data_IF_629588461300
#
_entry.id   IF_629588461300
#
_cell.length_a   1.000
_cell.length_b   1.000
_cell.length_c   1.000
_cell.angle_alpha   90.00
_cell.angle_beta   90.00
_cell.angle_gamma   90.00
#
_symmetry.space_group_name_H-M   'P 1'
#
loop_
_entity.id
_entity.type
_entity.pdbx_description
1 polymer ?
#
# COMPACT_ATOMS: atom_id res chain seq x y z
N UNK A 1 -7.26 5.15 -7.03
CA UNK A 1 -7.57 4.49 -8.21
C UNK A 1 -8.20 4.95 -8.70
N UNK A 2 -8.25 5.18 -10.43
CA UNK A 2 -9.00 5.49 -11.56
C UNK A 2 -9.10 4.38 -12.52
N UNK A 3 -10.12 4.88 -12.74
CA UNK A 3 -11.23 3.24 -13.71
C UNK A 3 -11.40 4.20 -15.35
N UNK A 4 -11.52 3.67 -16.12
CA UNK A 4 -12.10 4.27 -17.64
C UNK A 4 -12.63 2.91 -18.65
N UNK A 5 -13.22 2.79 -19.54
CA UNK A 5 -13.79 2.10 -20.95
C UNK A 5 -12.34 1.75 -20.94
N UNK A 6 -11.44 0.60 -21.16
CA UNK A 6 -10.05 0.62 -21.80
C UNK A 6 -10.52 0.87 -23.51
N UNK A 7 -11.73 0.44 -23.92
CA UNK A 7 -11.08 0.43 -25.46
C UNK A 7 -11.15 1.92 -26.00
N UNK A 8 -11.31 2.65 -25.26
CA UNK A 8 -11.03 4.15 -25.63
C UNK A 8 -9.42 4.53 -25.47
N UNK A 9 -8.60 3.61 -24.46
CA UNK A 9 -7.33 3.67 -24.77
C UNK A 9 -6.32 2.47 -25.69
N UNK A 10 -6.87 1.66 -26.67
CA UNK A 10 -7.22 0.68 -27.46
C UNK A 10 -6.68 1.45 -28.90
N UNK A 11 -5.69 0.99 -29.56
CA UNK A 11 -5.28 1.08 -30.62
C UNK A 11 -6.48 1.63 -31.88
N UNK A 12 -6.01 2.53 -33.09
CA UNK A 12 -7.51 2.59 -33.34
C UNK A 12 -8.02 1.72 -34.57
N UNK A 13 -7.14 0.60 -34.16
CA UNK A 13 -8.02 -0.93 -35.03
C UNK A 13 -8.16 -1.92 -34.11
N UNK A 14 -7.85 -1.49 -32.99
CA UNK A 14 -7.78 -2.40 -32.03
C UNK A 14 -9.17 -2.70 -31.58
N UNK A 15 -10.25 -3.96 -30.96
CA UNK A 15 -11.07 -4.06 -30.54
C UNK A 15 -10.44 -5.24 -29.33
N UNK A 16 -11.14 -4.73 -28.04
CA UNK A 16 -10.92 -5.52 -26.95
C UNK A 16 -12.11 -6.46 -26.89
N UNK A 17 -11.96 -8.16 -26.83
CA UNK A 17 -13.22 -8.94 -27.01
C UNK A 17 -12.97 -9.86 -25.57
N UNK A 18 -14.02 -10.34 -24.82
CA UNK A 18 -14.35 -11.46 -23.93
C UNK A 18 -13.64 -12.35 -24.40
N UNK A 19 -12.88 -12.60 -23.18
CA UNK A 19 -11.94 -14.26 -23.06
C UNK A 19 -10.04 -13.64 -23.00
N UNK A 20 -9.76 -12.65 -23.51
CA UNK A 20 -8.53 -12.51 -23.50
C UNK A 20 -7.96 -12.40 -22.03
N UNK A 21 -6.89 -13.02 -21.61
CA UNK A 21 -5.96 -13.09 -20.34
C UNK A 21 -5.47 -11.60 -21.17
N UNK A 22 -4.60 -11.01 -21.16
CA UNK A 22 -4.07 -9.78 -21.51
C UNK A 22 -4.35 -9.11 -22.45
N UNK A 23 -4.36 -7.56 -22.43
CA UNK A 23 -4.74 -6.45 -23.48
C UNK A 23 -3.41 -6.04 -23.70
N UNK A 24 -3.04 -5.79 -25.18
CA UNK A 24 -1.68 -4.78 -25.52
C UNK A 24 -2.48 -3.43 -25.54
N UNK A 25 -2.16 -2.49 -24.59
CA UNK A 25 -2.51 -0.95 -24.89
C UNK A 25 -0.97 -0.18 -25.44
N UNK A 26 -1.62 1.07 -26.38
CA UNK A 26 0.06 1.92 -26.89
C UNK A 26 0.08 2.73 -25.29
N UNK A 27 -0.64 2.85 -24.56
CA UNK A 27 -0.41 3.45 -23.23
C UNK A 27 -0.77 2.97 -22.17
N UNK A 28 -0.29 3.06 -20.81
CA UNK A 28 -0.94 2.28 -19.74
C UNK A 28 -0.22 3.76 -18.58
N UNK A 29 -1.06 3.47 -17.97
CA UNK A 29 -1.92 4.96 -16.65
C UNK A 29 -1.24 4.68 -15.36
N UNK A 30 -0.58 5.47 -14.69
CA UNK A 30 -0.30 5.04 -13.39
C UNK A 30 -1.13 6.13 -12.85
N UNK A 31 -1.37 6.49 -11.21
CA UNK A 31 -1.87 7.56 -10.12
C UNK A 31 -0.41 7.42 -9.25
N UNK A 32 0.07 9.26 -9.67
CA UNK A 32 1.42 9.72 -8.83
C UNK A 32 0.90 10.81 -8.24
N UNK A 33 1.79 10.80 -6.91
CA UNK A 33 1.18 12.30 -6.43
C UNK A 33 2.38 12.96 -6.74
N UNK A 34 1.89 14.05 -7.52
CA UNK A 34 2.96 15.17 -8.31
C UNK A 34 2.74 16.59 -7.92
N UNK A 35 3.73 17.15 -6.45
CA UNK A 35 3.20 18.27 -5.92
C UNK A 35 1.84 18.94 -4.78
N UNK A 36 1.81 17.44 -4.64
CA UNK A 36 0.65 17.45 -3.29
C UNK A 36 -0.66 17.36 -4.17
N UNK A 37 -0.56 17.19 -5.76
CA UNK A 37 -1.84 16.53 -6.57
C UNK A 37 -1.59 15.21 -7.29
N UNK A 38 -3.09 14.43 -6.95
CA UNK A 38 -3.25 13.13 -7.52
C UNK A 38 -3.22 13.67 -8.86
N UNK A 39 -2.00 12.98 -9.63
CA UNK A 39 -1.96 13.31 -11.57
C UNK A 39 -2.22 12.10 -11.97
N UNK A 40 -2.65 11.92 -13.13
CA UNK A 40 -2.83 10.74 -13.83
C UNK A 40 -1.59 10.60 -15.23
N UNK A 41 -0.64 9.84 -15.33
CA UNK A 41 0.66 9.67 -16.36
C UNK A 41 -0.15 8.67 -16.71
N UNK A 42 -0.05 9.19 -18.00
CA UNK A 42 -0.15 8.15 -19.96
C UNK A 42 1.32 7.78 -19.82
N UNK A 43 1.88 6.19 -19.99
CA UNK A 43 3.52 6.17 -19.95
C UNK A 43 3.42 5.24 -21.45
N UNK A 44 3.83 6.02 -22.47
CA UNK A 44 3.96 5.35 -23.76
C UNK A 44 4.35 3.62 -23.64
N UNK A 45 3.62 2.84 -24.05
CA UNK A 45 4.08 1.08 -24.07
C UNK A 45 5.77 0.70 -25.25
N UNK A 46 6.57 0.08 -25.11
CA UNK A 46 7.12 -0.16 -26.05
C UNK A 46 8.15 -0.99 -25.12
N UNK A 47 9.83 -0.71 -25.46
CA UNK A 47 10.75 -1.47 -25.70
C UNK A 47 11.08 -1.40 -23.73
N UNK A 48 10.42 -0.61 -23.21
CA UNK A 48 11.04 -0.19 -21.56
C UNK A 48 9.65 -0.36 -20.82
N UNK A 49 8.69 -0.44 -21.39
CA UNK A 49 7.53 -0.47 -20.85
C UNK A 49 6.43 -1.91 -21.71
N UNK A 50 6.23 -2.92 -21.07
CA UNK A 50 5.66 -3.93 -21.46
C UNK A 50 3.92 -3.50 -21.90
N UNK A 51 2.91 -3.47 -23.11
CA UNK A 51 2.37 -2.90 -23.54
C UNK A 51 1.09 -3.84 -23.10
N UNK A 52 1.53 -5.32 -22.58
CA UNK A 52 0.25 -6.28 -22.52
C UNK A 52 0.14 -5.38 -20.41
N UNK A 53 -1.31 -5.39 -20.37
CA UNK A 53 -2.44 -5.05 -19.44
C UNK A 53 -3.15 -6.70 -19.24
N UNK A 54 -2.89 -7.32 -17.73
CA UNK A 54 -3.66 -8.53 -17.37
C UNK A 54 -5.41 -8.02 -17.46
N UNK A 55 -5.85 -9.04 -17.80
CA UNK A 55 -7.57 -9.00 -17.73
C UNK A 55 -7.44 -10.25 -15.93
N UNK A 56 -8.21 -9.27 -15.37
CA UNK A 56 -8.79 -9.99 -14.41
C UNK A 56 -10.16 -10.31 -14.17
N UNK A 57 -10.75 -11.21 -13.73
CA UNK A 57 -12.11 -12.07 -13.05
C UNK A 57 -12.31 -11.36 -12.04
N UNK A 58 -13.67 -11.31 -11.94
CA UNK A 58 -14.77 -10.45 -10.54
C UNK A 58 -15.05 -11.94 -10.20
N UNK A 59 -15.30 -11.91 -8.75
CA UNK A 59 -15.44 -13.31 -8.01
C UNK A 59 -16.55 -12.78 -6.90
N UNK A 60 -18.03 -13.35 -7.54
CA UNK A 60 -19.00 -12.80 -6.78
C UNK A 60 -18.80 -13.48 -5.18
N UNK A 61 -18.68 -12.75 -4.22
CA UNK A 61 -18.98 -12.94 -2.86
C UNK A 61 -21.26 -13.21 -2.98
N UNK A 62 -21.60 -14.29 -2.14
CA UNK A 62 -22.42 -14.70 -2.29
C UNK A 62 -23.43 -13.75 -0.96
N UNK A 63 -22.26 -13.76 -0.02
CA UNK A 63 -22.75 -12.89 1.21
C UNK A 63 -23.22 -11.58 1.33
N UNK A 64 -22.51 -10.69 0.84
CA UNK A 64 -22.45 -9.18 0.18
C UNK A 64 -22.95 -8.67 -0.87
N UNK A 65 -23.24 -9.61 -1.95
CA UNK A 65 -23.72 -9.29 -3.31
C UNK A 65 -22.61 -8.53 -4.11
N UNK A 66 -21.50 -8.22 -3.83
CA UNK A 66 -20.51 -7.40 -4.27
C UNK A 66 -19.56 -8.85 -5.06
N UNK A 67 -18.97 -7.77 -6.31
CA UNK A 67 -17.67 -9.07 -6.53
C UNK A 67 -16.62 -8.51 -6.14
N UNK A 68 -15.39 -9.48 -5.90
CA UNK A 68 -13.81 -9.19 -6.01
C UNK A 68 -13.03 -9.19 -6.70
N UNK A 69 -12.46 -8.25 -6.73
CA UNK A 69 -10.65 -8.64 -7.91
C UNK A 69 -9.64 -8.80 -6.88
N UNK A 70 -8.79 -9.98 -6.92
CA UNK A 70 -7.82 -10.05 -6.58
C UNK A 70 -6.33 -9.70 -7.46
N UNK A 71 -5.68 -8.32 -7.22
CA UNK A 71 -4.69 -7.67 -7.84
C UNK A 71 -3.77 -8.49 -7.38
N UNK A 72 -2.70 -8.68 -7.97
CA UNK A 72 -1.74 -9.84 -7.78
C UNK A 72 -0.34 -8.85 -6.93
N UNK A 73 0.35 -9.33 -6.20
CA UNK A 73 1.42 -8.59 -6.19
C UNK A 73 2.30 -7.96 -7.09
N UNK A 74 3.35 -7.10 -6.80
CA UNK A 74 4.56 -6.66 -7.91
C UNK A 74 5.73 -6.31 -6.87
N UNK A 75 6.68 -5.91 -7.19
CA UNK A 75 7.46 -5.49 -6.84
C UNK A 75 8.10 -4.25 -5.96
N UNK A 76 7.49 -4.21 -4.65
CA UNK A 76 7.66 -3.33 -3.92
C UNK A 76 6.25 -3.10 -3.61
N UNK A 77 5.07 -3.49 -3.93
CA UNK A 77 3.74 -3.73 -3.59
C UNK A 77 3.25 -4.33 -3.48
N UNK A 78 2.21 -4.96 -2.48
CA UNK A 78 1.37 -6.17 -2.50
C UNK A 78 0.54 -6.50 -2.99
N UNK A 79 -0.35 -7.96 -2.59
CA UNK A 79 -1.75 -8.32 -3.22
C UNK A 79 -2.70 -6.97 -2.93
N UNK A 80 -3.71 -6.75 -3.52
CA UNK A 80 -4.51 -5.67 -3.49
C UNK A 80 -5.93 -6.69 -3.57
N UNK A 81 -7.11 -6.10 -3.02
CA UNK A 81 -8.69 -6.77 -3.18
C UNK A 81 -9.06 -5.69 -3.27
N UNK A 82 -10.05 -5.59 -4.45
CA UNK A 82 -10.99 -4.51 -5.10
C UNK A 82 -12.04 -5.09 -5.17
N UNK A 83 -13.36 -4.15 -4.53
CA UNK A 83 -14.54 -4.47 -4.27
C UNK A 83 -15.18 -3.53 -5.60
N UNK A 84 -16.15 -4.66 -6.27
CA UNK A 84 -16.88 -3.58 -7.93
C UNK A 84 -17.96 -3.72 -6.74
N UNK A 85 -18.66 -3.03 -7.49
CA UNK A 85 -20.27 -3.02 -6.83
C UNK A 85 -21.03 -3.49 -8.24
N UNK A 86 -21.58 -4.27 -8.64
CA UNK A 86 -22.74 -4.92 -9.62
C UNK A 86 -23.56 -3.72 -10.18
N UNK A 87 -24.25 -3.02 -8.60
CA UNK A 87 -25.61 -2.14 -9.28
C UNK A 87 -25.05 -0.97 -10.18
N UNK A 88 -26.19 -0.29 -10.92
CA UNK A 88 -25.58 0.46 -11.94
C UNK A 88 -25.76 1.32 -10.97
N UNK A 89 -24.74 3.01 -10.90
CA UNK A 89 -24.65 4.25 -10.59
C UNK A 89 -26.29 4.72 -11.27
N UNK A 90 -26.75 6.20 -10.45
CA UNK A 90 -26.86 6.31 -9.22
C UNK A 90 -28.24 6.32 -8.93
N UNK A 91 -28.54 5.03 -7.44
CA UNK A 91 -29.11 5.15 -6.52
C UNK A 91 -28.72 5.29 -5.44
N UNK A 92 -28.51 5.77 -4.44
CA UNK A 92 -29.11 5.96 -3.15
C UNK A 92 -30.23 5.61 -3.06
N UNK A 93 -30.91 4.77 -2.89
CA UNK A 93 -32.39 4.72 -2.85
C UNK A 93 -32.70 5.65 -1.96
N UNK A 94 -33.86 6.71 -2.41
CA UNK A 94 -34.15 7.44 -1.15
C UNK A 94 -35.12 5.84 -0.16
N UNK A 95 -34.41 5.99 1.47
CA UNK A 95 -34.68 4.98 2.23
C UNK A 95 -36.51 5.23 2.59
N UNK A 96 -37.36 5.05 1.01
CA UNK A 96 -38.81 5.95 1.51
C UNK A 96 -39.40 4.56 1.23
N UNK A 97 -38.98 3.29 0.50
CA UNK A 97 -39.34 1.93 0.52
C UNK A 97 -39.32 1.17 1.76
N UNK A 98 -40.55 0.06 1.89
CA UNK A 98 -40.76 -0.15 3.24
C UNK A 98 -40.90 -1.91 2.89
N UNK A 99 -40.11 -2.99 2.68
CA UNK A 99 -38.53 -3.02 3.25
C UNK A 99 -37.76 -1.80 2.11
N UNK A 100 -36.37 -1.42 2.46
CA UNK A 100 -35.98 -0.61 1.63
C UNK A 100 -35.18 -1.86 0.95
N UNK A 101 -34.70 -1.69 -0.27
CA UNK A 101 -34.54 -2.43 -1.44
C UNK A 101 -32.46 -3.26 -0.98
N UNK A 102 -32.34 -4.31 -0.76
CA UNK A 102 -30.94 -4.23 -0.05
C UNK A 102 -29.99 -4.49 -1.13
N UNK A 103 -29.55 -3.20 -1.94
CA UNK A 103 -28.87 -2.71 -3.07
C UNK A 103 -27.45 -2.52 -1.91
N UNK A 104 -26.22 -3.11 -2.40
CA UNK A 104 -24.83 -2.60 -1.63
C UNK A 104 -24.89 -0.61 -2.79
N UNK A 105 -24.49 0.22 -1.27
CA UNK A 105 -24.36 1.35 -2.12
C UNK A 105 -22.72 2.03 -1.87
N UNK A 106 -22.36 2.23 -3.01
CA UNK A 106 -20.65 2.66 -2.96
C UNK A 106 -20.56 4.17 -2.50
N UNK A 107 -19.58 4.67 -1.62
CA UNK A 107 -19.36 5.57 -0.57
C UNK A 107 -19.33 6.86 -2.22
N UNK A 108 -20.36 8.16 -1.73
CA UNK A 108 -19.64 8.83 -2.92
C UNK A 108 -18.57 9.56 -2.26
N UNK A 109 -17.54 10.24 -2.97
CA UNK A 109 -16.57 11.41 -3.24
C UNK A 109 -17.00 12.26 -2.07
N UNK A 110 -16.81 12.88 -1.19
CA UNK A 110 -16.99 14.48 -0.33
C UNK A 110 -16.59 15.49 -0.30
N UNK A 111 -15.12 15.09 -0.52
CA UNK A 111 -13.74 15.92 -0.17
C UNK A 111 -13.68 16.71 -1.40
N UNK A 112 -12.64 16.87 -1.94
CA UNK A 112 -11.77 17.69 -2.89
C UNK A 112 -12.70 17.87 -4.15
N UNK A 113 -12.62 19.35 -4.59
CA UNK A 113 -13.82 18.92 -6.06
C UNK A 113 -12.70 18.06 -7.12
N UNK A 114 -12.89 17.59 -8.09
CA UNK A 114 -12.67 16.63 -9.13
C UNK A 114 -12.65 17.62 -10.49
N UNK A 115 -11.02 18.43 -10.86
CA UNK A 115 -11.01 18.98 -12.04
C UNK A 115 -10.46 18.27 -12.81
N UNK A 116 -11.01 18.21 -14.50
CA UNK A 116 -9.77 18.20 -15.43
C UNK A 116 -8.74 19.09 -15.19
N UNK A 117 -7.63 18.76 -15.71
CA UNK A 117 -6.37 19.29 -15.83
C UNK A 117 -6.64 20.06 -17.37
N UNK A 118 -6.16 21.27 -17.72
CA UNK A 118 -6.57 22.01 -18.84
C UNK A 118 -5.34 21.93 -20.13
N UNK A 119 -4.71 21.40 -19.30
CA UNK A 119 -3.28 21.38 -19.60
C UNK A 119 -2.44 20.41 -19.66
N UNK A 120 -2.17 19.54 -20.48
CA UNK A 120 -1.44 17.96 -20.71
C UNK A 120 -0.05 18.65 -20.76
N UNK A 121 1.01 18.31 -19.98
CA UNK A 121 2.35 17.93 -20.36
C UNK A 121 2.70 16.46 -20.60
N UNK A 122 3.69 16.66 -21.66
CA UNK A 122 4.58 15.72 -22.24
C UNK A 122 6.01 16.06 -21.71
N UNK A 123 6.38 14.97 -20.97
CA UNK A 123 7.74 14.76 -20.47
C UNK A 123 8.21 13.44 -20.95
N UNK A 124 9.54 13.01 -20.65
CA UNK A 124 10.56 11.93 -21.37
C UNK A 124 10.37 11.49 -19.84
N UNK A 125 9.61 10.15 -19.26
CA UNK A 125 9.78 9.48 -17.95
C UNK A 125 11.09 8.84 -18.06
N UNK A 126 12.15 8.92 -17.02
CA UNK A 126 13.10 8.26 -17.32
C UNK A 126 12.91 6.63 -16.85
N UNK A 127 13.35 5.33 -17.76
CA UNK A 127 13.29 4.09 -17.43
C UNK A 127 13.09 3.99 -15.88
N UNK A 128 14.19 4.12 -15.29
CA UNK A 128 14.18 3.84 -13.40
C UNK A 128 12.67 4.18 -12.93
N UNK A 129 11.98 5.05 -13.40
CA UNK A 129 11.05 5.41 -12.89
C UNK A 129 9.42 4.70 -13.39
N UNK A 130 9.55 3.86 -14.14
CA UNK A 130 8.57 2.86 -14.45
C UNK A 130 8.99 1.26 -13.61
N UNK A 131 8.50 1.60 -12.16
CA UNK A 131 8.61 0.43 -11.39
C UNK A 131 7.02 0.85 -10.54
N UNK A 132 6.65 -0.58 -10.46
CA UNK A 132 5.30 -0.82 -9.74
C UNK A 132 3.98 -0.08 -10.38
N UNK A 133 3.65 -0.72 -11.93
CA UNK A 133 2.33 -0.40 -11.99
C UNK A 133 1.63 -1.99 -11.49
N UNK A 134 0.34 -1.60 -10.93
CA UNK A 134 -0.73 -2.69 -10.77
C UNK A 134 -1.95 -1.96 -11.69
N UNK A 135 -1.81 -1.93 -12.60
CA UNK A 135 -2.65 -1.89 -13.62
C UNK A 135 -3.76 -3.07 -14.01
N UNK A 136 -5.24 -2.51 -14.49
CA UNK A 136 -5.68 -4.55 -14.90
C UNK A 136 -7.21 -3.67 -15.86
N UNK A 137 -7.24 -4.30 -16.35
CA UNK A 137 -8.85 -5.08 -17.32
C UNK A 137 -9.63 -5.61 -16.34
N UNK A 138 -10.48 -5.12 -16.36
CA UNK A 138 -11.75 -6.52 -16.03
C UNK A 138 -12.96 -6.08 -16.70
N UNK A 139 -14.44 -6.86 -17.03
CA UNK A 139 -15.42 -6.50 -17.85
C UNK A 139 -16.22 -6.69 -16.75
N UNK A 140 -17.18 -5.25 -17.38
CA UNK A 140 -18.58 -4.83 -16.57
C UNK A 140 -19.86 -5.11 -17.20
N UNK A 141 -21.00 -5.25 -17.09
CA UNK A 141 -22.04 -5.64 -18.23
C UNK A 141 -21.88 -3.72 -18.99
N UNK A 142 -22.84 -3.53 -19.71
CA UNK A 142 -22.71 -2.71 -20.59
C UNK A 142 -23.86 -1.47 -19.79
N UNK A 143 -23.88 -0.88 -20.49
CA UNK A 143 -25.26 -0.20 -20.03
C UNK A 143 -26.89 0.02 -20.04
N UNK A 144 -26.44 -0.83 -21.54
CA UNK A 144 -28.12 -1.91 -21.48
C UNK A 144 -27.97 -3.32 -20.77
N UNK A 145 -27.47 -4.09 -19.88
CA UNK A 145 -27.29 -5.13 -19.49
C UNK A 145 -27.34 -5.95 -20.42
N UNK A 146 -27.00 -5.93 -21.43
CA UNK A 146 -26.89 -6.93 -22.54
C UNK A 146 -26.15 -7.41 -23.32
N UNK A 147 -24.86 -6.75 -23.11
CA UNK A 147 -23.89 -7.06 -23.05
C UNK A 147 -22.54 -6.83 -21.84
N UNK A 148 -21.55 -6.58 -22.21
CA UNK A 148 -20.20 -5.74 -21.63
C UNK A 148 -19.35 -5.19 -22.00
N UNK A 149 -18.80 -4.70 -21.25
CA UNK A 149 -17.62 -3.49 -21.44
C UNK A 149 -16.06 -3.58 -20.78
N UNK A 150 -15.43 -3.29 -21.26
CA UNK A 150 -13.75 -3.68 -20.85
C UNK A 150 -13.63 -2.46 -19.83
N UNK A 151 -13.25 -1.88 -18.59
CA UNK A 151 -12.83 -1.36 -17.95
C UNK A 151 -11.18 -1.76 -17.70
N UNK A 152 -10.64 -0.31 -17.64
CA UNK A 152 -8.92 -0.12 -17.58
C UNK A 152 -9.24 0.37 -16.23
N UNK A 153 -8.52 -0.52 -15.21
CA UNK A 153 -7.67 0.03 -13.70
C UNK A 153 -6.45 0.41 -13.63
N UNK A 154 -6.33 1.77 -12.95
CA UNK A 154 -4.95 2.23 -12.74
C UNK A 154 -5.12 2.27 -10.87
N UNK A 155 -4.28 1.46 -10.57
CA UNK A 155 -3.52 1.86 -8.88
C UNK A 155 -2.77 2.64 -8.93
N UNK A 156 -2.35 3.86 -7.90
CA UNK A 156 -1.80 3.95 -7.33
C UNK A 156 -0.54 3.25 -5.86
N UNK A 157 0.53 3.61 -6.21
CA UNK A 157 1.30 2.91 -5.36
C UNK A 157 0.85 3.14 -3.54
N UNK A 158 1.16 2.29 -2.97
CA UNK A 158 0.72 2.07 -1.65
C UNK A 158 1.50 3.20 -0.81
N UNK A 159 2.93 3.41 -0.84
CA UNK A 159 3.85 4.12 -0.42
C UNK A 159 3.81 5.58 -0.83
N UNK A 160 3.24 5.78 -1.48
CA UNK A 160 3.22 7.32 -2.09
C UNK A 160 4.54 7.36 -2.93
N UNK A 161 4.78 8.80 -3.21
CA UNK A 161 6.21 8.61 -4.16
C UNK A 161 7.25 8.52 -3.49
N UNK A 162 8.12 7.69 -4.42
CA UNK A 162 9.37 7.43 -3.89
C UNK A 162 10.87 8.33 -4.39
N UNK A 163 11.54 8.53 -3.97
CA UNK A 163 13.10 9.16 -4.34
C UNK A 163 14.33 8.57 -4.05
N UNK A 164 14.09 7.45 -3.38
CA UNK A 164 15.33 6.45 -3.42
C UNK A 164 15.35 5.14 -3.06
N UNK A 165 16.12 3.99 -2.94
CA UNK A 165 16.49 3.03 -2.37
C UNK A 165 17.23 2.52 -1.91
N UNK A 166 16.94 1.91 -0.32
CA UNK A 166 17.71 1.52 0.35
C UNK A 166 18.67 0.78 0.26
N UNK A 167 20.00 1.41 0.44
CA UNK A 167 21.35 0.59 0.30
C UNK A 167 21.02 -0.83 0.88
N UNK A 168 20.53 -1.02 2.51
CA UNK A 168 20.96 -2.58 3.01
C UNK A 168 19.44 -2.90 2.61
N UNK A 169 18.06 -2.67 3.16
CA UNK A 169 17.15 -2.78 3.02
C UNK A 169 16.31 -3.18 1.28
N UNK A 170 17.27 -2.43 0.74
CA UNK A 170 16.60 -2.63 -1.10
C UNK A 170 15.14 -1.82 -1.09
N UNK A 171 14.66 -1.23 0.11
CA UNK A 171 13.04 -0.86 -0.08
C UNK A 171 13.08 0.43 -0.99
N UNK A 172 12.17 0.95 -2.00
CA UNK A 172 11.82 1.87 -2.40
C UNK A 172 11.18 3.11 -1.28
N UNK A 173 11.84 4.43 -1.41
CA UNK A 173 11.20 5.54 0.17
C UNK A 173 11.25 6.91 -0.56
N UNK A 174 10.96 7.68 0.60
CA UNK A 174 11.40 8.66 0.13
C UNK A 174 11.87 9.16 1.22
N UNK A 175 13.25 9.78 1.10
CA UNK A 175 14.21 10.58 1.52
C UNK A 175 13.75 11.63 2.60
N UNK A 176 13.22 12.63 1.51
CA UNK A 176 12.56 13.86 2.24
C UNK A 176 11.59 13.36 2.92
N UNK A 177 10.74 12.67 2.96
CA UNK A 177 9.84 12.37 3.80
C UNK A 177 9.72 11.75 5.15
N UNK A 178 11.07 11.40 5.10
CA UNK A 178 11.73 10.37 5.95
C UNK A 178 11.54 10.63 7.56
N UNK A 179 11.36 11.74 8.01
CA UNK A 179 11.64 12.17 9.33
C UNK A 179 13.05 12.88 10.04
N UNK A 180 14.14 12.99 8.91
CA UNK A 180 15.30 13.31 9.05
C UNK A 180 16.10 12.36 8.24
N UNK A 181 17.54 12.94 8.20
CA UNK A 181 18.57 11.84 7.21
C UNK A 181 18.55 10.73 7.93
N UNK A 182 19.53 10.37 7.05
CA UNK A 182 20.09 8.88 7.31
C UNK A 182 21.58 8.76 8.29
N UNK A 183 21.46 8.30 9.10
CA UNK A 183 22.38 8.31 10.19
C UNK A 183 23.47 6.84 9.90
N UNK A 184 24.39 7.26 10.59
CA UNK A 184 25.62 5.59 10.63
C UNK A 184 25.17 5.23 11.92
N UNK A 185 24.24 4.63 12.07
CA UNK A 185 23.97 3.77 13.42
C UNK A 185 24.52 2.15 13.72
N UNK A 186 24.58 1.81 14.86
CA UNK A 186 24.56 0.53 15.44
C UNK A 186 23.62 0.13 16.57
N UNK A 187 23.12 -0.88 15.93
CA UNK A 187 22.04 -1.39 17.53
C UNK A 187 22.61 -2.39 17.83
N UNK A 188 24.30 -2.80 17.95
CA UNK A 188 24.80 -3.86 18.76
C UNK A 188 25.65 -2.48 20.28
N UNK A 189 24.95 -1.87 20.02
CA UNK A 189 25.90 -0.51 21.24
C UNK A 189 24.52 0.00 22.22
N UNK A 190 23.47 -0.96 21.73
CA UNK A 190 22.31 -0.53 22.88
C UNK A 190 22.21 -0.68 24.36
N UNK A 191 21.52 -0.12 24.99
CA UNK A 191 21.65 -0.45 26.41
C UNK A 191 20.07 -0.82 25.98
N UNK A 192 19.27 -1.98 26.49
CA UNK A 192 17.85 -1.91 26.92
C UNK A 192 17.44 -1.62 28.39
N UNK A 193 16.19 -0.31 28.52
CA UNK A 193 16.24 0.30 29.65
C UNK A 193 14.75 0.66 29.44
N UNK A 194 14.23 1.56 30.61
CA UNK A 194 12.92 1.57 31.09
C UNK A 194 12.25 2.46 29.96
N UNK A 195 12.57 3.70 29.79
CA UNK A 195 12.24 4.72 29.10
C UNK A 195 12.12 4.31 27.70
N UNK A 196 13.73 3.25 27.12
CA UNK A 196 13.59 2.53 25.86
C UNK A 196 12.18 2.04 25.34
N UNK A 197 11.85 0.75 26.46
CA UNK A 197 10.96 0.25 26.66
C UNK A 197 9.05 0.43 26.50
N UNK A 198 9.23 1.80 27.45
CA UNK A 198 8.41 2.89 27.23
C UNK A 198 8.16 3.45 26.07
N UNK A 199 8.99 3.57 25.31
CA UNK A 199 9.21 4.49 23.72
C UNK A 199 8.46 3.38 22.77
N UNK A 200 8.92 1.98 22.93
CA UNK A 200 8.69 1.19 22.33
C UNK A 200 7.30 0.55 22.19
N UNK A 201 6.67 0.70 23.44
CA UNK A 201 5.11 0.42 23.87
C UNK A 201 4.29 1.65 23.09
N UNK A 202 4.83 2.76 23.21
CA UNK A 202 4.19 3.87 22.84
C UNK A 202 4.13 3.79 21.41
N UNK A 203 5.08 3.43 20.65
CA UNK A 203 5.64 3.25 19.05
C UNK A 203 4.49 1.96 18.20
N UNK A 204 4.66 0.73 19.19
CA UNK A 204 3.72 -0.31 18.54
C UNK A 204 2.68 -0.12 19.36
N UNK A 205 2.35 0.36 20.04
CA UNK A 205 0.73 0.55 20.83
C UNK A 205 -0.39 1.20 19.54
N UNK A 206 0.68 2.26 18.33
CA UNK A 206 -0.80 2.71 17.57
C UNK A 206 -1.52 1.82 16.65
N UNK A 207 -1.08 0.58 16.90
CA UNK A 207 -2.09 -0.36 16.21
C UNK A 207 -2.82 -1.17 17.02
N UNK A 208 -2.80 -0.78 18.35
CA UNK A 208 -3.50 -1.95 19.12
C UNK A 208 -2.34 -2.85 19.82
N UNK A 209 -3.35 -3.89 20.29
CA UNK A 209 -2.21 -5.11 21.11
C UNK A 209 -1.76 -6.33 19.75
N UNK A 210 -0.80 -6.02 19.21
CA UNK A 210 -0.65 -6.88 17.99
C UNK A 210 0.32 -7.92 18.80
N UNK A 211 -0.03 -9.31 18.86
CA UNK A 211 0.51 -10.55 19.17
C UNK A 211 2.13 -10.89 19.07
N UNK A 212 2.51 -10.11 17.92
CA UNK A 212 3.95 -10.50 17.70
C UNK A 212 4.65 -9.57 18.64
N UNK A 213 4.05 -8.60 18.52
CA UNK A 213 4.73 -6.96 19.58
C UNK A 213 4.88 -7.40 20.53
N UNK A 214 3.20 -7.91 21.38
CA UNK A 214 3.34 -8.37 22.98
C UNK A 214 4.73 -9.41 23.15
N UNK A 215 4.62 -10.52 22.17
CA UNK A 215 5.76 -11.52 22.59
C UNK A 215 7.44 -10.29 22.41
N UNK A 216 7.58 -9.56 21.67
CA UNK A 216 8.58 -9.10 21.63
C UNK A 216 9.28 -7.73 23.06
N UNK A 217 7.52 -7.34 23.45
CA UNK A 217 7.80 -6.12 24.28
C UNK A 217 7.89 -7.49 25.75
N UNK A 218 7.37 -8.57 25.96
CA UNK A 218 7.46 -9.44 27.06
C UNK A 218 9.06 -9.58 27.30
N UNK A 219 9.46 -9.58 26.40
CA UNK A 219 11.09 -10.21 26.00
C UNK A 219 11.82 -9.00 26.51
N UNK A 220 11.72 -7.80 26.08
CA UNK A 220 12.29 -6.59 26.58
C UNK A 220 11.86 -6.52 28.38
N UNK A 221 10.38 -6.41 28.58
CA UNK A 221 10.77 -6.66 29.90
C UNK A 221 11.21 -7.67 30.98
N UNK A 222 11.78 -8.69 30.11
CA UNK A 222 12.36 -9.86 31.20
C UNK A 222 13.93 -9.59 31.01
N UNK A 223 14.24 -8.70 30.07
CA UNK A 223 15.81 -8.93 29.85
C UNK A 223 16.02 -6.99 30.66
N UNK A 224 15.11 -6.64 30.93
CA UNK A 224 15.38 -5.11 31.84
C UNK A 224 15.38 -5.62 33.15
N UNK A 225 14.37 -7.08 33.45
CA UNK A 225 14.16 -7.37 35.08
C UNK A 225 15.60 -8.77 34.96
N UNK A 226 16.39 -8.81 34.18
CA UNK A 226 17.68 -9.34 34.21
C UNK A 226 17.51 -10.59 34.06
N UNK A 227 16.12 -11.52 33.38
CA UNK A 227 15.84 -12.75 33.55
C UNK A 227 16.12 -13.56 31.84
N UNK A 228 16.57 -12.27 31.28
CA UNK A 228 17.22 -12.93 30.35
C UNK A 228 18.02 -11.86 29.65
N UNK A 229 18.81 -12.78 29.02
CA UNK A 229 20.22 -11.95 28.07
C UNK A 229 19.94 -11.39 26.81
N UNK A 230 19.89 -10.02 26.57
CA UNK A 230 19.83 -9.71 24.89
C UNK A 230 20.30 -10.65 23.91
N UNK A 231 19.23 -10.56 23.07
CA UNK A 231 19.98 -11.09 21.92
C UNK A 231 19.56 -9.60 20.74
N UNK A 232 20.35 -10.51 19.80
CA UNK A 232 20.84 -9.53 18.34
C UNK A 232 19.47 -8.40 17.75
N UNK A 233 18.47 -10.15 17.88
CA UNK A 233 16.78 -9.40 17.58
C UNK A 233 16.47 -8.86 18.23
N UNK A 234 16.28 -8.71 19.67
CA UNK A 234 15.63 -8.26 20.66
C UNK A 234 16.44 -6.52 20.96
N UNK A 235 17.67 -6.60 20.18
CA UNK A 235 18.30 -5.19 20.26
C UNK A 235 17.92 -4.26 19.00
N UNK A 236 17.91 -4.71 17.98
CA UNK A 236 17.56 -4.58 16.55
C UNK A 236 15.83 -4.07 16.74
N UNK A 237 15.12 -4.65 17.36
CA UNK A 237 13.68 -4.57 16.92
C UNK A 237 13.66 -2.92 18.87
N UNK A 238 14.22 -3.20 19.54
CA UNK A 238 14.55 -2.18 20.70
C UNK A 238 14.58 -0.56 20.33
N UNK A 239 15.98 -0.74 19.38
CA UNK A 239 16.45 -0.06 18.66
C UNK A 239 15.69 0.84 17.28
N UNK A 240 15.22 0.07 16.38
CA UNK A 240 14.20 0.11 15.27
C UNK A 240 13.39 1.11 15.85
N UNK A 241 12.66 0.51 16.69
CA UNK A 241 10.75 1.02 16.97
C UNK A 241 11.17 2.36 17.93
N UNK A 242 12.30 2.56 18.54
CA UNK A 242 12.37 3.46 19.23
C UNK A 242 12.49 5.15 18.23
N UNK A 243 13.71 4.69 17.48
CA UNK A 243 14.50 5.40 16.25
C UNK A 243 13.19 5.78 14.98
N UNK A 244 12.30 4.92 15.08
CA UNK A 244 11.22 4.91 14.00
C UNK A 244 10.07 6.13 14.88
N UNK A 245 9.90 5.60 15.80
CA UNK A 245 8.82 6.84 16.40
C UNK A 245 10.11 8.18 16.25
N UNK A 246 10.89 8.15 16.74
CA UNK A 246 11.45 9.91 16.76
C UNK A 246 11.16 10.18 15.21
N UNK A 247 11.31 9.55 13.97
CA UNK A 247 10.75 9.73 12.56
C UNK A 247 9.59 10.54 12.29
N UNK A 248 8.63 9.62 13.01
CA UNK A 248 6.93 10.00 12.94
C UNK A 248 7.03 11.43 13.89
N UNK A 249 7.48 11.52 14.73
CA UNK A 249 7.52 12.92 15.73
C UNK A 249 7.89 13.93 14.96
N UNK A 250 9.28 13.55 13.84
CA UNK A 250 10.03 14.91 13.07
C UNK A 250 8.98 15.49 11.80
N UNK A 251 8.34 14.15 11.52
CA UNK A 251 7.25 14.43 10.72
C UNK A 251 5.88 15.21 10.94
N UNK A 252 6.04 15.60 12.26
CA UNK A 252 4.61 16.11 13.28
C UNK A 252 3.57 14.67 13.65
N UNK A 253 3.77 13.74 13.29
CA UNK A 253 2.68 12.94 13.79
C UNK A 253 2.81 12.77 15.22
N UNK A 254 1.51 12.67 15.97
CA UNK A 254 1.60 12.72 17.17
C UNK A 254 1.74 11.58 17.34
N UNK A 255 2.13 11.16 18.90
CA UNK A 255 2.03 9.63 19.63
C UNK A 255 1.17 9.28 19.35
N UNK A 256 0.81 7.97 19.35
CA UNK A 256 -0.44 6.93 19.34
C UNK A 256 -1.38 7.01 18.13
N UNK A 257 -1.55 8.06 17.49
CA UNK A 257 -1.93 8.67 16.04
C UNK A 257 -1.97 7.60 14.73
N UNK A 258 -2.67 7.41 14.35
CA UNK A 258 -2.48 7.07 12.83
C UNK A 258 -2.48 7.94 11.79
N UNK A 259 -1.51 8.48 10.88
CA UNK A 259 -1.71 9.32 9.85
C UNK A 259 -2.52 8.90 8.93
N UNK A 260 -3.45 9.80 8.06
CA UNK A 260 -4.21 9.47 6.90
C UNK A 260 -3.43 8.80 5.67
N UNK A 261 -2.26 9.11 5.40
CA UNK A 261 -1.53 8.97 4.21
C UNK A 261 -0.31 7.63 5.46
N UNK A 262 -1.20 6.89 6.49
CA UNK A 262 -0.27 5.94 6.86
C UNK A 262 0.72 5.08 6.43
N UNK A 263 0.33 4.24 4.95
CA UNK A 263 1.40 3.71 4.48
C UNK A 263 2.64 4.20 4.19
N UNK A 264 2.56 5.61 3.40
CA UNK A 264 3.53 6.49 3.00
C UNK A 264 4.48 6.93 4.04
N UNK A 265 3.85 7.33 4.82
CA UNK A 265 5.01 7.59 6.49
C UNK A 265 5.38 6.31 7.02
N UNK A 266 4.76 4.64 7.52
CA UNK A 266 5.08 3.48 7.76
C UNK A 266 6.21 3.57 6.76
N UNK A 267 6.02 3.44 5.33
CA UNK A 267 7.07 3.61 4.65
C UNK A 267 9.09 4.02 3.97
N UNK A 268 8.38 5.29 4.85
CA UNK A 268 9.45 6.17 4.53
C UNK A 268 10.40 6.14 5.94
N UNK A 269 9.39 6.05 7.12
CA UNK A 269 10.13 5.77 8.40
C UNK A 269 10.81 4.94 8.18
N UNK A 270 10.24 3.91 8.53
CA UNK A 270 10.78 2.17 8.32
C UNK A 270 11.88 2.39 7.56
N UNK A 271 11.73 2.24 6.18
CA UNK A 271 13.03 1.95 5.90
C UNK A 271 14.39 2.71 5.96
N UNK A 272 13.90 4.31 6.20
CA UNK A 272 15.12 5.19 6.64
C UNK A 272 15.88 4.61 7.97
N UNK A 273 14.71 4.02 8.75
CA UNK A 273 15.32 3.45 10.24
C UNK A 273 16.13 1.79 10.07
N UNK A 274 15.73 1.25 8.73
CA UNK A 274 16.39 0.07 8.46
C UNK A 274 17.85 0.43 7.77
N UNK A 275 17.90 1.44 7.22
CA UNK A 275 18.80 1.83 6.41
C UNK A 275 19.94 2.73 7.83
N UNK A 276 19.59 3.66 8.52
CA UNK A 276 19.99 3.91 10.26
C UNK A 276 21.14 2.81 10.82
N UNK A 277 20.54 1.79 10.54
CA UNK A 277 20.93 0.70 11.30
C UNK A 277 21.81 -0.32 10.22
N UNK A 278 21.82 0.06 9.14
CA UNK A 278 22.05 -1.23 8.17
C UNK A 278 21.42 -2.11 7.96
N UNK A 279 20.50 -2.56 8.55
CA UNK A 279 18.89 -3.68 8.66
C UNK A 279 19.07 -4.07 7.27
N UNK A 280 18.94 -5.45 7.02
CA UNK A 280 17.90 -5.84 5.82
C UNK A 280 17.32 -6.81 6.77
N UNK A 281 15.72 -6.80 6.79
CA UNK A 281 15.03 -7.54 7.37
C UNK A 281 14.64 -8.73 6.90
N UNK A 282 15.13 -9.57 5.82
CA UNK A 282 15.00 -10.69 5.25
C UNK A 282 16.24 -11.18 5.67
N UNK A 283 17.36 -10.84 5.91
CA UNK A 283 18.38 -12.12 6.52
C UNK A 283 18.46 -11.18 8.11
N UNK A 284 17.96 -10.52 8.32
CA UNK A 284 18.41 -9.95 9.94
C UNK A 284 16.68 -9.56 10.23
N UNK A 285 15.74 -10.38 10.80
CA UNK A 285 14.76 -10.32 11.40
C UNK A 285 14.64 -9.30 12.90
N UNK A 286 13.42 -8.56 12.10
CA UNK A 286 13.48 -7.61 13.88
C UNK A 286 12.33 -8.27 14.70
N UNK A 287 11.81 -9.48 14.60
CA UNK A 287 11.07 -10.03 15.51
C UNK A 287 11.99 -11.74 15.54
N UNK A 288 11.23 -12.34 16.37
CA UNK A 288 12.02 -13.60 16.80
C UNK A 288 11.22 -14.77 16.26
N UNK A 289 11.45 -15.79 16.14
CA UNK A 289 10.79 -16.79 15.70
C UNK A 289 9.03 -17.11 16.63
N UNK A 290 9.61 -16.76 17.93
CA UNK A 290 8.12 -16.79 18.61
C UNK A 290 7.28 -15.90 18.59
N UNK A 291 7.51 -14.77 17.98
CA UNK A 291 6.78 -13.66 17.51
C UNK A 291 6.64 -13.47 16.53
N UNK A 292 6.61 -13.79 15.49
CA UNK A 292 6.09 -14.32 14.17
C UNK A 292 5.06 -15.68 14.01
N UNK A 293 5.64 -16.95 14.91
CA UNK A 293 4.61 -17.94 15.50
C UNK A 293 3.48 -17.02 15.64
N UNK A 294 3.33 -16.50 17.22
CA UNK A 294 1.86 -15.94 17.25
C UNK A 294 1.42 -15.30 16.54
N UNK A 295 1.62 -14.55 15.86
CA UNK A 295 1.45 -13.63 14.19
C UNK A 295 0.50 -14.53 13.66
N UNK A 296 1.72 -15.41 13.13
CA UNK A 296 0.96 -16.57 12.30
C UNK A 296 -0.15 -17.09 12.84
N UNK A 297 -0.60 -17.74 13.69
CA UNK A 297 -1.46 -18.53 14.78
C UNK A 297 -3.17 -17.23 14.90
N UNK A 298 -2.45 -15.84 15.15
CA UNK A 298 -3.62 -14.95 14.97
C UNK A 298 -4.17 -14.49 13.76
N UNK A 299 -3.46 -14.76 12.79
CA UNK A 299 -4.05 -14.88 11.28
C UNK A 299 -5.10 -15.84 11.18
N UNK A 300 -4.37 -16.94 11.33
CA UNK A 300 -4.99 -18.91 10.92
C UNK A 300 -6.15 -18.93 11.88
N UNK A 301 -6.76 -17.77 13.18
CA UNK A 301 -7.77 -17.74 13.99
C UNK A 301 -8.91 -16.64 13.09
N UNK A 302 -9.07 -15.92 12.31
CA UNK A 302 -9.56 -15.21 11.81
C UNK A 302 -10.15 -15.68 10.37
#
# INVERSE_FOLDING_TARGET
MFALNAQLLAGPDVKIEPGATSVNLPERGQLVNSNGQMALQLLKTGDTLPAAVPVLNAVRDAATGLDRITVPAVAGTPERTILVNPAPPPAAPSDTASPPPSVPVTPVHTGTEIKPVETITVTTTPAADIGGLQDFIYWRPDAAGTGVEPVYVMLSGLYGETNAKGKYSGRDYNSDKAGGPIQDLDWKTATIDREGVDKVKLHTGRFGELPDNKVMIDRLENILNGGLQATDTDLRFYTHEIRELERYRNLGVKDGVIPDNYDEVWNNTHTATLEDYKINEKTQPLYTPEAEEAYRKAEEGK
#
